data_IF_354843967888
#
_entry.id   IF_354843967888
#
_cell.length_a   1.000
_cell.length_b   1.000
_cell.length_c   1.000
_cell.angle_alpha   90.00
_cell.angle_beta   90.00
_cell.angle_gamma   90.00
#
_symmetry.space_group_name_H-M   'P 1'
#
loop_
_entity.id
_entity.type
_entity.pdbx_description
1 polymer ?
#
# COMPACT_ATOMS: atom_id res chain seq x y z
N UNK A 1 -6.35 -31.15 50.35
CA UNK A 1 -7.01 -31.06 49.62
C UNK A 1 -6.71 -29.70 49.03
N UNK A 2 -6.04 -29.34 47.41
CA UNK A 2 -5.24 -28.06 47.00
C UNK A 2 -6.67 -28.04 46.09
N UNK A 3 -6.86 -26.73 45.65
CA UNK A 3 -8.25 -25.78 44.74
C UNK A 3 -8.17 -26.83 43.66
N UNK A 4 -9.03 -26.50 43.30
CA UNK A 4 -9.48 -27.29 41.71
C UNK A 4 -8.63 -26.09 40.79
N UNK A 5 -7.98 -26.13 40.20
CA UNK A 5 -6.92 -25.19 39.02
C UNK A 5 -8.54 -24.64 38.03
N UNK A 6 -8.86 -23.70 38.48
CA UNK A 6 -9.89 -23.16 37.25
C UNK A 6 -9.52 -23.27 36.08
N UNK A 7 -9.65 -23.85 35.32
CA UNK A 7 -9.70 -24.10 33.71
C UNK A 7 -9.51 -22.22 33.45
N UNK A 8 -8.75 -22.15 32.52
CA UNK A 8 -9.31 -20.41 32.05
C UNK A 8 -9.84 -20.71 31.01
N UNK A 9 -10.72 -19.82 30.75
CA UNK A 9 -11.84 -19.42 29.63
C UNK A 9 -10.84 -20.14 28.24
N UNK A 10 -11.64 -21.31 27.65
CA UNK A 10 -10.93 -21.03 25.88
C UNK A 10 -11.04 -19.78 25.29
N UNK A 11 -10.09 -18.90 24.90
CA UNK A 11 -10.22 -17.79 23.93
C UNK A 11 -11.41 -18.36 22.32
N UNK A 12 -12.03 -17.24 22.29
CA UNK A 12 -13.25 -16.78 21.19
C UNK A 12 -11.74 -16.83 19.77
N UNK A 13 -12.51 -17.81 18.92
CA UNK A 13 -11.95 -17.82 17.40
C UNK A 13 -12.88 -16.87 16.74
N UNK A 14 -11.72 -15.98 15.72
CA UNK A 14 -12.42 -15.22 14.52
C UNK A 14 -11.76 -15.63 13.55
N UNK A 15 -12.35 -16.34 12.50
CA UNK A 15 -11.63 -17.06 11.73
C UNK A 15 -12.24 -15.97 10.72
N UNK A 16 -11.26 -16.08 9.38
CA UNK A 16 -11.43 -15.15 7.71
C UNK A 16 -11.32 -13.40 8.06
N UNK A 17 -10.32 -13.19 9.77
CA UNK A 17 -9.53 -12.16 9.40
C UNK A 17 -9.07 -11.66 8.24
N UNK A 18 -8.88 -10.01 8.01
CA UNK A 18 -8.05 -9.70 6.72
C UNK A 18 -6.72 -8.84 7.77
N UNK A 19 -5.80 -9.07 7.33
CA UNK A 19 -4.32 -8.61 7.54
C UNK A 19 -4.16 -7.62 6.64
N UNK A 20 -3.72 -6.07 7.07
CA UNK A 20 -3.18 -5.36 6.34
C UNK A 20 -1.94 -5.34 6.47
N UNK A 21 -0.53 -5.89 7.64
CA UNK A 21 0.46 -5.60 7.71
C UNK A 21 1.64 -5.28 6.88
N UNK A 22 0.99 -6.42 5.07
CA UNK A 22 1.72 -5.96 4.00
C UNK A 22 0.02 -5.73 2.67
N UNK A 23 0.61 -5.47 1.57
CA UNK A 23 0.07 -5.72 0.33
C UNK A 23 -0.83 -6.86 0.06
N UNK A 24 -0.23 -7.87 0.31
CA UNK A 24 -1.06 -9.19 0.35
C UNK A 24 -2.53 -9.65 0.87
N UNK A 25 -2.72 -8.59 2.23
CA UNK A 25 -4.07 -8.19 2.56
C UNK A 25 -4.99 -9.78 3.21
N UNK A 26 -3.22 -10.80 3.35
CA UNK A 26 -4.36 -12.32 3.62
C UNK A 26 -5.57 -12.22 4.52
N UNK A 27 -6.25 -13.21 3.95
CA UNK A 27 -7.95 -12.93 4.49
C UNK A 27 -8.38 -14.26 5.20
N UNK A 28 -7.34 -15.10 5.57
CA UNK A 28 -7.20 -16.46 6.27
C UNK A 28 -7.05 -16.76 7.34
N UNK A 29 -6.83 -15.43 7.79
CA UNK A 29 -6.12 -15.60 9.50
C UNK A 29 -7.56 -15.94 10.16
N UNK A 30 -6.81 -16.93 11.75
CA UNK A 30 -7.46 -17.30 12.46
C UNK A 30 -7.10 -16.43 13.76
N UNK A 31 -7.84 -15.38 14.45
CA UNK A 31 -7.29 -15.38 16.09
C UNK A 31 -8.02 -15.45 16.69
N UNK A 32 -7.60 -15.56 17.80
CA UNK A 32 -7.80 -15.73 19.18
C UNK A 32 -7.76 -14.93 19.96
N UNK A 33 -9.16 -14.41 20.31
CA UNK A 33 -9.28 -13.13 21.30
C UNK A 33 -9.52 -14.25 22.85
N UNK A 34 -9.15 -13.19 24.12
CA UNK A 34 -9.46 -13.61 25.31
C UNK A 34 -8.98 -12.19 26.21
N UNK A 35 -10.00 -11.74 26.96
CA UNK A 35 -10.44 -10.96 27.99
C UNK A 35 -10.00 -9.55 27.12
N UNK A 36 -10.37 -9.27 25.59
CA UNK A 36 -10.53 -8.20 24.63
C UNK A 36 -9.17 -8.10 23.99
N UNK A 37 -8.25 -8.76 24.34
CA UNK A 37 -6.98 -9.27 23.84
C UNK A 37 -6.68 -10.50 22.46
N UNK A 38 -5.72 -10.03 21.58
CA UNK A 38 -4.86 -11.50 20.40
C UNK A 38 -3.90 -11.83 21.06
N UNK A 39 -4.00 -13.41 21.27
CA UNK A 39 -3.29 -13.85 22.08
C UNK A 39 -3.13 -15.01 21.76
N UNK A 40 -3.45 -14.78 20.37
CA UNK A 40 -2.72 -15.66 19.14
C UNK A 40 -3.24 -15.32 17.47
N UNK A 41 -2.67 -15.60 16.71
CA UNK A 41 -3.25 -15.55 14.94
C UNK A 41 -2.14 -16.61 13.97
N UNK A 42 -3.17 -17.13 13.93
CA UNK A 42 -2.89 -18.36 13.24
C UNK A 42 -2.45 -18.00 11.40
N UNK A 43 -1.81 -18.72 10.92
CA UNK A 43 -1.82 -18.27 9.66
C UNK A 43 -1.03 -16.44 9.42
N UNK A 44 -0.95 -15.90 10.27
CA UNK A 44 0.40 -15.01 10.30
C UNK A 44 1.38 -15.04 9.80
N UNK A 45 2.08 -14.20 9.29
CA UNK A 45 3.77 -14.22 8.67
C UNK A 45 4.34 -13.25 10.28
N UNK A 46 5.19 -13.41 10.40
CA UNK A 46 5.99 -12.21 11.13
C UNK A 46 5.57 -11.01 11.13
N UNK A 47 5.11 -10.40 9.91
CA UNK A 47 4.47 -9.13 9.78
C UNK A 47 3.46 -8.82 10.28
N UNK A 48 2.81 -9.77 10.15
CA UNK A 48 0.94 -9.94 10.09
C UNK A 48 0.92 -10.27 11.84
N UNK A 49 1.50 -10.77 12.35
CA UNK A 49 1.69 -10.91 13.35
C UNK A 49 2.15 -10.14 14.33
N UNK A 50 3.11 -8.90 14.02
CA UNK A 50 3.68 -7.49 14.66
C UNK A 50 2.35 -6.72 14.37
N UNK A 51 1.73 -6.88 13.48
CA UNK A 51 0.33 -5.83 13.12
C UNK A 51 -0.18 -5.95 13.77
N UNK A 52 -1.06 -7.24 14.17
CA UNK A 52 -2.07 -7.41 14.81
C UNK A 52 -1.55 -7.57 16.46
N UNK A 53 -0.25 -7.67 17.09
CA UNK A 53 0.37 -7.84 17.93
C UNK A 53 -0.93 -8.13 19.22
N UNK A 54 -1.00 -7.67 20.31
CA UNK A 54 -2.04 -8.12 21.47
C UNK A 54 -3.44 -7.28 21.23
N UNK A 55 -3.29 -6.34 19.83
CA UNK A 55 -4.61 -5.78 19.86
C UNK A 55 -4.85 -4.32 20.67
N UNK A 56 -4.05 -3.96 21.71
CA UNK A 56 -3.85 -2.43 22.22
C UNK A 56 -3.39 -1.81 21.43
N UNK A 57 -4.16 -0.49 21.52
CA UNK A 57 -3.39 1.07 21.01
C UNK A 57 -3.99 2.03 22.21
N UNK A 58 -2.83 2.69 22.33
CA UNK A 58 -3.46 4.29 23.02
C UNK A 58 -4.53 4.36 22.88
N UNK A 59 -5.56 5.46 23.51
CA UNK A 59 -6.56 6.23 23.18
C UNK A 59 -6.80 7.50 23.77
N UNK A 60 -5.74 8.09 23.58
CA UNK A 60 -5.57 9.44 24.81
C UNK A 60 -6.14 10.33 23.56
N UNK A 61 -6.43 11.73 23.90
CA UNK A 61 -6.91 12.56 23.62
C UNK A 61 -5.84 14.17 23.91
N UNK A 62 -4.97 14.91 23.19
CA UNK A 62 -4.39 15.89 23.67
C UNK A 62 -4.38 17.15 22.27
N UNK A 63 -4.50 18.32 23.77
CA UNK A 63 -4.25 19.59 23.08
C UNK A 63 -2.67 20.44 23.45
N UNK A 64 -2.01 20.50 22.97
CA UNK A 64 -0.60 21.36 22.81
C UNK A 64 0.21 20.41 24.49
N UNK A 65 -0.08 18.70 24.09
CA UNK A 65 0.83 18.19 24.88
C UNK A 65 0.07 17.30 25.69
N UNK A 66 -1.24 18.42 26.36
CA UNK A 66 -1.84 17.93 27.65
C UNK A 66 -3.49 16.67 27.39
N UNK A 67 -3.41 16.18 28.17
CA UNK A 67 -4.47 15.42 27.99
C UNK A 67 -5.84 16.19 28.51
N UNK A 68 -6.99 15.92 27.57
CA UNK A 68 -8.16 16.76 27.18
C UNK A 68 -9.48 15.84 26.69
N UNK A 69 -10.83 16.30 27.37
CA UNK A 69 -11.53 15.25 26.77
C UNK A 69 -12.12 15.25 24.86
N UNK A 70 -12.80 14.19 24.48
CA UNK A 70 -12.59 14.38 22.80
C UNK A 70 -13.05 15.63 22.06
N UNK A 71 -14.20 16.45 23.25
CA UNK A 71 -15.14 17.10 21.88
C UNK A 71 -13.76 18.75 22.51
N UNK A 72 -13.33 18.68 23.69
CA UNK A 72 -12.06 19.84 23.38
C UNK A 72 -11.01 19.61 22.40
N UNK A 73 -10.66 18.51 22.01
CA UNK A 73 -9.56 17.96 21.37
C UNK A 73 -10.28 18.19 19.94
N UNK A 74 -11.33 17.66 19.31
CA UNK A 74 -11.99 17.85 18.39
C UNK A 74 -12.75 19.37 18.07
N UNK A 75 -12.71 20.31 18.83
CA UNK A 75 -13.17 21.81 18.88
C UNK A 75 -11.70 22.34 18.54
N UNK A 76 -10.80 21.84 19.42
CA UNK A 76 -9.80 22.77 19.42
C UNK A 76 -8.86 22.30 17.68
N UNK A 77 -9.11 21.30 17.00
CA UNK A 77 -8.75 20.81 15.91
C UNK A 77 -9.57 21.60 14.77
N UNK A 78 -10.91 21.23 15.17
CA UNK A 78 -11.51 22.25 13.67
C UNK A 78 -11.25 23.54 14.19
N UNK A 79 -10.87 24.77 14.99
CA UNK A 79 -10.43 25.39 14.86
C UNK A 79 -8.54 26.43 14.10
N UNK A 80 -8.27 24.77 14.45
CA UNK A 80 -6.53 24.80 13.63
C UNK A 80 -6.88 24.76 12.35
N UNK A 81 -7.70 24.11 11.61
CA UNK A 81 -7.84 23.51 10.19
C UNK A 81 -8.53 24.89 9.87
N UNK A 82 -9.59 25.58 10.41
CA UNK A 82 -10.17 26.60 9.96
C UNK A 82 -9.08 28.30 9.62
N UNK A 83 -8.63 27.78 10.86
CA UNK A 83 -7.09 28.95 10.67
C UNK A 83 -6.35 29.08 9.41
N UNK A 84 -6.05 28.07 8.64
CA UNK A 84 -5.62 27.55 7.85
C UNK A 84 -5.91 28.13 6.60
N UNK A 85 -7.45 28.27 6.42
CA UNK A 85 -7.31 29.58 5.19
C UNK A 85 -7.69 28.93 3.97
N UNK A 86 -7.57 27.92 3.60
CA UNK A 86 -7.42 27.17 2.29
C UNK A 86 -5.59 26.85 2.01
N UNK A 87 -4.70 27.22 2.84
CA UNK A 87 -3.33 26.78 3.20
C UNK A 87 -3.36 25.49 4.08
N UNK A 88 -4.26 24.80 3.93
CA UNK A 88 -3.93 23.33 4.63
C UNK A 88 -3.49 22.59 4.05
N UNK A 89 -2.87 21.50 4.30
CA UNK A 89 -1.83 20.08 4.24
C UNK A 89 -2.85 18.60 4.56
N UNK A 90 -3.35 18.21 3.75
CA UNK A 90 -4.05 16.75 4.36
C UNK A 90 -3.48 15.36 3.58
N UNK A 91 -3.15 14.69 4.75
CA UNK A 91 -2.27 13.62 4.36
C UNK A 91 -3.05 12.36 4.89
N UNK A 92 -2.85 11.02 3.98
CA UNK A 92 -3.69 10.17 4.20
C UNK A 92 -2.42 9.12 3.88
N UNK A 93 -2.34 8.76 5.96
CA UNK A 93 -1.72 7.57 6.39
C UNK A 93 -1.87 6.55 6.41
N UNK A 94 -1.46 5.11 6.83
CA UNK A 94 -1.76 4.23 6.88
C UNK A 94 -2.64 3.57 8.09
N UNK A 95 -3.32 2.22 7.68
CA UNK A 95 -4.38 1.52 9.24
C UNK A 95 -5.69 2.24 9.01
N UNK A 96 -5.82 3.05 8.13
CA UNK A 96 -7.61 3.10 8.12
C UNK A 96 -8.41 2.44 7.20
N UNK A 97 -9.92 2.43 7.21
CA UNK A 97 -10.79 2.44 6.06
C UNK A 97 -11.02 3.24 5.37
N UNK A 98 -11.42 2.85 4.44
CA UNK A 98 -11.61 3.29 3.14
C UNK A 98 -12.63 4.57 3.57
N UNK A 99 -13.43 4.38 4.48
CA UNK A 99 -14.88 5.47 4.99
C UNK A 99 -13.98 6.46 5.52
N UNK A 100 -12.63 6.11 6.37
CA UNK A 100 -12.17 7.11 7.30
C UNK A 100 -11.16 7.77 6.09
N UNK A 101 -10.56 7.50 5.36
CA UNK A 101 -10.07 7.75 4.15
C UNK A 101 -10.92 8.85 3.57
N UNK A 102 -11.56 8.32 2.89
CA UNK A 102 -12.86 9.23 2.37
C UNK A 102 -14.08 10.64 3.18
N UNK A 103 -13.45 10.57 4.33
CA UNK A 103 -14.22 11.18 5.23
C UNK A 103 -12.99 12.30 5.53
N UNK A 104 -12.03 11.94 5.38
CA UNK A 104 -10.24 13.16 5.22
C UNK A 104 -10.47 13.82 4.00
N UNK A 105 -10.87 12.93 3.12
CA UNK A 105 -10.67 13.62 1.92
C UNK A 105 -11.63 14.83 1.55
N UNK A 106 -12.74 14.28 1.92
CA UNK A 106 -14.18 15.37 2.24
C UNK A 106 -13.78 16.77 2.88
N UNK A 107 -13.30 16.33 4.01
CA UNK A 107 -12.85 17.68 4.58
C UNK A 107 -11.27 18.45 3.81
N UNK A 108 -10.67 18.04 3.28
CA UNK A 108 -9.69 18.77 2.24
C UNK A 108 -10.42 19.30 1.12
N UNK A 109 -11.18 18.55 0.70
CA UNK A 109 -12.48 20.08 -0.59
C UNK A 109 -13.06 20.43 -0.11
N UNK A 110 -13.80 20.54 1.15
CA UNK A 110 -14.38 21.75 1.99
C UNK A 110 -13.86 22.71 2.35
N UNK A 111 -12.55 22.57 2.41
CA UNK A 111 -11.53 23.56 3.49
C UNK A 111 -10.51 23.90 1.79
N UNK A 112 -10.95 23.23 0.79
CA UNK A 112 -9.74 23.57 -0.25
C UNK A 112 -7.88 23.55 -0.36
N UNK A 113 -8.47 22.53 0.38
CA UNK A 113 -6.99 21.79 0.79
C UNK A 113 -6.26 21.37 -0.12
N UNK A 114 -4.89 20.80 -0.37
CA UNK A 114 -4.09 19.98 -0.69
C UNK A 114 -3.63 18.40 -0.32
N UNK A 115 -4.39 17.43 -0.33
CA UNK A 115 -4.58 16.45 -0.32
C UNK A 115 -3.78 15.74 -0.85
N UNK A 116 -2.23 14.35 -0.04
CA UNK A 116 -1.57 13.77 -0.32
C UNK A 116 -1.64 12.44 0.66
N UNK A 117 -0.77 11.51 0.26
CA UNK A 117 -0.42 10.37 1.41
C UNK A 117 0.50 9.66 0.50
N UNK A 118 0.83 8.67 1.22
CA UNK A 118 2.52 7.43 1.07
C UNK A 118 1.84 7.33 0.00
N UNK A 119 1.09 6.85 -0.81
CA UNK A 119 0.79 6.59 -2.12
C UNK A 119 2.01 7.79 -3.11
N UNK A 120 1.78 8.50 -2.74
CA UNK A 120 2.83 9.86 -3.50
C UNK A 120 3.95 9.45 -3.30
N UNK A 121 4.91 9.05 -2.44
CA UNK A 121 5.85 8.96 -2.13
C UNK A 121 6.71 7.59 -2.25
N UNK A 122 5.44 6.81 -2.32
CA UNK A 122 6.25 5.45 -2.85
C UNK A 122 6.10 4.98 -3.95
N UNK A 123 4.68 4.97 -4.51
CA UNK A 123 4.35 4.25 -5.72
C UNK A 123 4.16 5.49 -6.79
N UNK A 124 4.16 6.51 -6.83
CA UNK A 124 3.92 7.52 -7.99
C UNK A 124 4.22 7.26 -9.40
N UNK A 125 5.64 6.59 -9.17
CA UNK A 125 6.20 6.11 -10.74
C UNK A 125 5.26 5.59 -11.50
N UNK A 126 5.39 4.05 -10.34
CA UNK A 126 4.59 3.08 -11.32
C UNK A 126 2.78 3.65 -11.62
N UNK A 127 2.37 4.71 -10.52
CA UNK A 127 1.02 5.01 -11.33
C UNK A 127 1.28 6.03 -12.09
N UNK A 128 1.61 6.78 -12.67
CA UNK A 128 2.70 7.46 -14.07
C UNK A 128 2.57 6.77 -14.98
N UNK A 129 3.21 5.74 -14.74
CA UNK A 129 3.49 4.94 -16.22
C UNK A 129 2.39 4.49 -16.59
N UNK A 130 1.73 4.23 -15.43
CA UNK A 130 0.15 2.99 -15.80
C UNK A 130 -0.74 4.34 -16.26
N UNK A 131 -1.12 5.46 -16.04
CA UNK A 131 -1.42 6.74 -16.78
C UNK A 131 -0.92 6.65 -17.71
N UNK A 132 0.01 6.61 -18.23
CA UNK A 132 0.75 6.73 -20.00
C UNK A 132 0.58 5.83 -20.55
N UNK A 133 0.57 4.40 -20.14
CA UNK A 133 0.47 3.90 -21.33
C UNK A 133 -0.41 1.85 -20.79
N UNK A 134 -1.12 2.81 -19.68
CA UNK A 134 -2.82 1.73 -19.23
C UNK A 134 -1.86 0.52 -18.40
N UNK A 135 -2.64 -0.60 -18.40
CA UNK A 135 -2.18 -1.78 -17.28
C UNK A 135 -2.20 -2.77 -18.04
N UNK A 136 -1.57 -3.88 -17.74
CA UNK A 136 -2.17 -5.16 -18.07
C UNK A 136 -1.94 -6.34 -16.97
N UNK A 137 -3.03 -5.94 -15.84
CA UNK A 137 -2.93 -6.14 -14.20
C UNK A 137 -4.25 -7.70 -14.38
N UNK A 138 -3.61 -8.21 -12.97
CA UNK A 138 -4.05 -9.36 -13.07
C UNK A 138 -4.16 -9.48 -11.71
N UNK A 139 -5.21 -10.06 -10.90
CA UNK A 139 -5.48 -10.55 -9.34
C UNK A 139 -4.70 -11.52 -9.42
N UNK A 140 -4.42 -11.89 -8.32
CA UNK A 140 -3.58 -12.49 -6.69
C UNK A 140 -3.90 -13.76 -7.31
N UNK A 141 -5.61 -13.85 -6.95
CA UNK A 141 -6.15 -14.96 -7.71
C UNK A 141 -6.27 -16.39 -8.60
N UNK A 142 -6.26 -14.57 -9.99
CA UNK A 142 -5.75 -15.14 -11.30
C UNK A 142 -4.34 -15.58 -11.47
N UNK A 143 -3.15 -15.28 -11.12
CA UNK A 143 -1.92 -15.46 -10.81
C UNK A 143 -1.62 -16.98 -10.46
N UNK A 144 -2.37 -16.99 -9.48
CA UNK A 144 -2.43 -18.34 -8.59
C UNK A 144 -2.38 -19.32 -9.17
N UNK A 145 -4.04 -18.88 -10.06
CA UNK A 145 -5.00 -20.03 -10.76
C UNK A 145 -4.36 -20.53 -12.10
N UNK A 146 -3.84 -19.35 -12.48
CA UNK A 146 -3.42 -19.42 -14.20
C UNK A 146 -2.08 -19.44 -14.69
N UNK A 147 -0.91 -18.41 -14.14
CA UNK A 147 0.08 -18.12 -14.63
C UNK A 147 1.15 -19.25 -14.91
N UNK A 148 1.84 -20.44 -15.61
CA UNK A 148 2.21 -20.93 -15.92
C UNK A 148 3.87 -20.86 -15.48
N UNK A 149 4.39 -19.52 -16.06
CA UNK A 149 5.60 -18.75 -15.88
C UNK A 149 5.50 -17.77 -15.17
N UNK A 150 6.08 -17.47 -14.01
CA UNK A 150 6.19 -16.44 -13.73
C UNK A 150 7.52 -15.92 -13.65
N UNK A 151 7.50 -14.61 -13.42
CA UNK A 151 8.66 -13.69 -13.70
C UNK A 151 9.08 -12.79 -12.50
N UNK A 152 10.39 -13.20 -11.68
CA UNK A 152 10.34 -12.25 -10.76
C UNK A 152 11.53 -11.10 -10.73
N UNK A 153 11.11 -9.81 -11.46
CA UNK A 153 12.16 -8.65 -11.92
C UNK A 153 12.71 -7.79 -10.77
N UNK A 154 13.73 -8.22 -10.72
CA UNK A 154 14.68 -7.13 -9.79
C UNK A 154 13.65 -7.30 -8.38
N UNK A 155 13.38 -8.49 -7.66
CA UNK A 155 12.51 -8.72 -6.58
C UNK A 155 12.50 -10.03 -5.86
N UNK A 156 12.99 -10.26 -4.67
CA UNK A 156 12.41 -11.36 -4.18
C UNK A 156 11.55 -11.03 -3.24
N UNK A 157 10.25 -11.46 -2.96
CA UNK A 157 9.25 -10.67 -1.96
C UNK A 157 8.93 -11.62 -0.99
N UNK A 158 10.09 -12.29 -0.59
CA UNK A 158 10.34 -12.73 0.94
C UNK A 158 10.31 -11.96 1.89
N UNK A 159 11.25 -10.88 1.51
CA UNK A 159 11.02 -10.09 3.03
C UNK A 159 10.20 -8.85 3.51
N UNK A 160 9.91 -8.55 2.35
CA UNK A 160 8.20 -7.74 2.17
C UNK A 160 7.39 -7.98 2.26
N UNK A 161 6.74 -9.07 1.84
CA UNK A 161 5.54 -10.28 1.71
C UNK A 161 5.84 -11.45 1.60
N UNK A 162 5.79 -11.82 3.00
CA UNK A 162 6.40 -13.29 3.37
C UNK A 162 5.24 -14.67 2.87
N UNK A 163 3.89 -14.17 2.71
CA UNK A 163 3.24 -15.15 2.21
C UNK A 163 2.87 -14.82 1.08
N UNK A 164 3.63 -14.36 0.27
CA UNK A 164 3.02 -13.95 -1.30
C UNK A 164 3.50 -15.14 -2.32
N UNK A 165 4.71 -15.56 -2.35
CA UNK A 165 5.20 -16.18 -3.16
C UNK A 165 4.55 -17.66 -2.76
N UNK A 166 4.37 -18.19 -1.32
CA UNK A 166 3.84 -19.84 -1.13
C UNK A 166 2.17 -19.71 -1.47
N UNK A 167 1.51 -18.29 -1.05
CA UNK A 167 -0.37 -18.44 -1.45
C UNK A 167 -0.17 -18.23 -2.98
N UNK A 168 0.47 -17.76 -3.58
CA UNK A 168 -0.03 -16.91 -5.34
C UNK A 168 0.42 -17.27 -5.91
N UNK A 169 2.27 -16.99 -5.74
CA UNK A 169 3.39 -17.17 -7.34
C UNK A 169 4.02 -18.09 -7.32
N UNK A 170 4.65 -18.85 -5.99
CA UNK A 170 5.31 -20.47 -6.41
C UNK A 170 4.51 -21.20 -6.18
N UNK A 171 2.98 -21.62 -5.67
CA UNK A 171 2.51 -22.04 -5.73
C UNK A 171 2.16 -22.80 -6.94
N UNK A 172 2.83 -24.66 -6.98
CA UNK A 172 2.71 -24.86 -7.60
C UNK A 172 1.72 -25.94 -8.67
N UNK A 173 0.66 -25.49 -7.58
CA UNK A 173 -0.81 -26.14 -8.32
C UNK A 173 -2.11 -24.99 -8.24
N UNK A 174 -2.07 -24.81 -9.78
CA UNK A 174 -3.45 -23.49 -9.68
C UNK A 174 -4.43 -24.60 -10.49
N UNK A 175 -5.97 -24.18 -10.66
CA UNK A 175 -6.87 -24.59 -10.48
C UNK A 175 -6.54 -24.81 -12.58
N UNK A 176 -5.76 -24.15 -13.35
CA UNK A 176 -5.52 -24.09 -14.62
C UNK A 176 -4.12 -25.01 -14.78
N UNK A 177 -3.52 -25.03 -14.05
CA UNK A 177 -2.02 -25.30 -14.09
C UNK A 177 -2.31 -27.27 -14.05
N UNK A 178 -1.34 -27.36 -14.86
CA UNK A 178 -0.49 -29.37 -14.72
C UNK A 178 -0.13 -29.56 -12.93
N UNK A 179 -1.33 -30.27 -12.81
CA UNK A 179 -0.37 -31.21 -11.40
C UNK A 179 1.56 -31.55 -12.02
N UNK A 180 2.06 -31.34 -10.97
CA UNK A 180 3.12 -32.01 -11.16
C UNK A 180 4.39 -30.84 -11.32
N UNK A 181 5.40 -31.20 -10.71
CA UNK A 181 6.79 -30.23 -11.25
C UNK A 181 6.96 -29.60 -12.35
N UNK A 182 5.92 -29.95 -13.40
CA UNK A 182 6.25 -29.02 -14.36
C UNK A 182 5.01 -28.25 -14.86
N UNK A 183 4.28 -27.53 -13.51
CA UNK A 183 3.28 -26.79 -13.89
C UNK A 183 3.14 -25.27 -13.92
N UNK A 184 4.60 -25.10 -12.99
CA UNK A 184 4.66 -23.44 -13.36
C UNK A 184 6.21 -23.54 -13.16
N UNK A 185 7.09 -22.49 -13.99
CA UNK A 185 8.33 -22.43 -14.50
C UNK A 185 8.54 -20.76 -13.65
N UNK A 186 9.94 -20.71 -12.50
CA UNK A 186 9.99 -19.61 -11.67
C UNK A 186 11.29 -19.06 -12.44
N UNK A 187 11.20 -17.91 -12.93
CA UNK A 187 12.50 -17.22 -13.55
C UNK A 187 13.02 -16.19 -12.67
N UNK A 188 13.71 -15.63 -12.40
CA UNK A 188 14.37 -14.79 -11.22
C UNK A 188 15.30 -13.51 -12.49
N UNK A 189 14.81 -12.43 -12.05
CA UNK A 189 15.92 -11.51 -12.80
C UNK A 189 16.50 -10.80 -12.20
N UNK A 190 17.83 -11.12 -11.73
CA UNK A 190 18.07 -10.10 -10.78
C UNK A 190 18.74 -8.78 -11.13
N UNK A 191 18.77 -7.72 -10.74
CA UNK A 191 19.24 -6.28 -11.06
C UNK A 191 20.15 -5.27 -10.37
N UNK A 192 21.34 -5.59 -10.20
CA UNK A 192 22.50 -5.03 -9.26
C UNK A 192 22.30 -6.00 -8.17
N UNK A 193 22.09 -5.38 -7.00
CA UNK A 193 21.89 -6.14 -5.80
C UNK A 193 20.61 -6.33 -5.41
N UNK A 194 19.56 -6.30 -6.72
CA UNK A 194 17.96 -6.59 -6.58
C UNK A 194 18.00 -8.01 -6.90
N UNK A 195 17.94 -9.05 -5.84
CA UNK A 195 18.22 -10.29 -6.17
C UNK A 195 16.72 -10.81 -6.69
N UNK A 196 16.59 -11.46 -7.50
CA UNK A 196 15.39 -12.92 -7.78
C UNK A 196 15.57 -13.49 -6.86
N UNK A 197 14.25 -14.43 -6.27
CA UNK A 197 14.40 -15.36 -5.62
C UNK A 197 15.44 -16.81 -5.97
N UNK A 198 16.18 -17.57 -5.08
CA UNK A 198 17.25 -17.86 -5.24
C UNK A 198 16.79 -19.70 -5.42
N UNK A 199 15.88 -20.08 -5.72
CA UNK A 199 14.88 -21.24 -5.88
C UNK A 199 14.02 -21.33 -7.02
N UNK A 200 14.47 -19.89 -7.58
CA UNK A 200 14.25 -20.03 -9.35
C UNK A 200 14.50 -21.40 -10.05
N UNK A 201 13.60 -21.33 -11.17
CA UNK A 201 13.99 -22.67 -12.23
C UNK A 201 15.25 -22.19 -13.26
N UNK A 202 14.99 -20.83 -13.64
CA UNK A 202 15.65 -19.62 -14.22
C UNK A 202 16.28 -18.36 -13.63
N UNK A 203 17.78 -17.97 -13.78
CA UNK A 203 18.47 -16.90 -13.13
C UNK A 203 19.22 -16.26 -14.32
N UNK A 204 18.59 -15.31 -14.49
CA UNK A 204 19.22 -14.10 -15.72
C UNK A 204 19.98 -12.66 -14.20
N UNK A 205 20.98 -12.29 -14.82
CA UNK A 205 21.60 -11.63 -13.70
C UNK A 205 22.11 -10.43 -15.09
N UNK A 206 21.20 -8.86 -15.01
CA UNK A 206 21.71 -7.40 -15.15
C UNK A 206 22.05 -6.69 -14.08
N UNK A 207 23.01 -5.87 -15.12
CA UNK A 207 23.69 -4.87 -14.48
C UNK A 207 22.39 -3.57 -14.72
N UNK A 208 22.09 -2.45 -13.80
CA UNK A 208 21.30 -1.55 -13.63
C UNK A 208 20.55 -1.17 -14.80
N UNK A 209 21.90 -0.58 -15.60
CA UNK A 209 22.17 -0.10 -16.93
C UNK A 209 21.77 -0.83 -17.99
N UNK A 210 22.38 -1.73 -17.88
CA UNK A 210 21.63 -2.68 -18.93
C UNK A 210 19.81 -3.10 -18.56
N UNK A 211 19.40 -2.96 -17.94
CA UNK A 211 18.12 -3.01 -17.70
C UNK A 211 17.21 -2.70 -18.58
N UNK A 212 17.06 -1.66 -18.94
CA UNK A 212 15.99 -0.90 -20.04
C UNK A 212 16.46 -1.38 -21.53
N UNK A 213 17.92 -1.77 -22.00
CA UNK A 213 18.18 -2.38 -23.17
C UNK A 213 17.78 -3.68 -22.98
N UNK A 214 17.78 -4.42 -22.44
CA UNK A 214 17.34 -6.02 -22.29
C UNK A 214 16.14 -6.10 -22.14
N UNK A 215 14.94 -4.81 -21.97
CA UNK A 215 13.93 -4.72 -21.90
C UNK A 215 13.09 -4.72 -23.40
N UNK A 216 14.05 -3.59 -23.87
CA UNK A 216 13.50 -2.78 -25.45
C UNK A 216 13.91 -4.42 -26.54
N UNK A 217 15.16 -4.97 -26.14
CA UNK A 217 15.69 -6.91 -27.22
C UNK A 217 14.18 -7.65 -26.58
N UNK A 218 13.85 -7.49 -25.56
CA UNK A 218 13.21 -8.85 -25.31
C UNK A 218 11.79 -8.53 -26.03
N UNK A 219 11.38 -7.21 -26.30
CA UNK A 219 10.43 -6.23 -27.27
C UNK A 219 10.15 -7.02 -28.60
N UNK A 220 11.65 -6.51 -29.32
CA UNK A 220 12.11 -6.42 -30.22
C UNK A 220 12.46 -8.43 -30.89
N UNK A 221 12.92 -8.94 -29.90
CA UNK A 221 12.33 -10.13 -30.28
C UNK A 221 11.23 -11.12 -30.20
N UNK A 222 10.37 -10.43 -29.59
CA UNK A 222 8.73 -10.70 -29.53
C UNK A 222 7.70 -10.05 -30.56
N UNK A 223 8.67 -9.20 -31.25
CA UNK A 223 8.20 -8.77 -32.47
C UNK A 223 8.67 -9.43 -33.89
N UNK A 224 9.31 -10.45 -33.49
CA UNK A 224 10.31 -11.10 -34.96
C UNK A 224 11.23 -10.14 -35.35
N UNK A 225 11.69 -9.31 -34.36
CA UNK A 225 12.83 -8.48 -34.84
C UNK A 225 14.09 -8.65 -33.81
N UNK A 226 14.98 -8.30 -34.60
CA UNK A 226 16.67 -8.12 -33.73
C UNK A 226 16.84 -7.02 -34.23
N UNK A 227 17.65 -6.41 -32.98
CA UNK A 227 18.57 -4.54 -32.67
C UNK A 227 19.87 -5.02 -33.18
N UNK A 228 20.25 -4.25 -33.78
CA UNK A 228 21.51 -4.15 -34.45
C UNK A 228 22.62 -3.92 -33.27
N UNK A 229 23.44 -4.29 -33.07
CA UNK A 229 24.29 -4.66 -31.68
C UNK A 229 24.42 -5.86 -31.38
N UNK A 230 26.05 -5.80 -30.59
CA UNK A 230 26.11 -7.35 -29.72
C UNK A 230 25.18 -6.85 -28.34
N UNK A 231 24.48 -7.02 -27.95
CA UNK A 231 23.79 -7.14 -26.61
C UNK A 231 24.26 -7.88 -25.79
N UNK A 232 24.81 -7.41 -24.39
CA UNK A 232 25.42 -8.93 -23.62
C UNK A 232 23.92 -9.57 -23.69
N UNK A 233 24.56 -10.74 -22.90
CA UNK A 233 23.37 -12.03 -22.59
C UNK A 233 22.29 -11.89 -23.91
N UNK A 234 22.78 -11.85 -25.18
CA UNK A 234 22.23 -12.23 -26.14
C UNK A 234 21.20 -13.77 -26.55
N UNK A 235 22.25 -14.87 -25.84
CA UNK A 235 21.68 -15.99 -26.08
C UNK A 235 20.88 -16.48 -24.88
N UNK A 236 21.08 -15.45 -23.51
CA UNK A 236 19.95 -16.25 -22.43
C UNK A 236 18.88 -14.71 -22.36
N UNK A 237 18.35 -14.17 -23.52
CA UNK A 237 17.29 -13.25 -23.57
C UNK A 237 16.35 -13.98 -24.69
N UNK A 238 17.51 -14.75 -25.58
CA UNK A 238 16.73 -15.37 -26.11
C UNK A 238 15.75 -16.84 -25.85
N UNK A 239 16.70 -17.49 -25.13
CA UNK A 239 16.22 -18.51 -24.17
C UNK A 239 14.69 -18.19 -23.50
N UNK A 240 15.35 -16.71 -22.97
CA UNK A 240 13.93 -16.08 -21.78
C UNK A 240 13.21 -15.91 -22.73
N UNK A 241 13.25 -15.14 -24.08
CA UNK A 241 11.68 -14.81 -25.27
C UNK A 241 11.17 -16.65 -25.76
N UNK A 242 11.96 -17.19 -25.89
CA UNK A 242 11.57 -18.30 -26.46
C UNK A 242 10.72 -19.12 -25.13
N UNK A 243 10.98 -19.02 -23.68
CA UNK A 243 9.95 -19.50 -23.13
C UNK A 243 9.03 -18.59 -22.79
N UNK A 244 8.96 -17.20 -22.89
CA UNK A 244 7.68 -16.37 -22.56
C UNK A 244 6.76 -16.67 -23.99
N UNK A 245 7.40 -16.88 -24.78
CA UNK A 245 6.67 -17.52 -25.90
C UNK A 245 5.62 -18.88 -25.80
N UNK A 246 6.18 -19.54 -25.33
CA UNK A 246 5.57 -20.65 -24.71
C UNK A 246 5.07 -20.68 -23.81
N UNK A 247 5.22 -20.20 -22.91
CA UNK A 247 3.90 -19.92 -21.74
C UNK A 247 2.67 -19.87 -22.57
N UNK A 248 1.70 -20.17 -21.71
CA UNK A 248 0.14 -19.54 -21.77
C UNK A 248 -0.42 -18.83 -21.21
N UNK A 249 0.26 -18.37 -19.95
CA UNK A 249 -0.15 -17.43 -18.87
C UNK A 249 1.29 -16.37 -18.46
N UNK A 250 1.71 -15.67 -18.62
CA UNK A 250 3.17 -15.23 -18.10
C UNK A 250 2.80 -13.85 -16.73
N UNK A 251 3.10 -14.09 -15.61
CA UNK A 251 3.24 -12.92 -14.82
C UNK A 251 4.26 -12.52 -14.15
N UNK A 252 4.55 -11.09 -14.87
CA UNK A 252 5.76 -10.46 -14.24
C UNK A 252 5.53 -9.33 -12.88
N UNK A 253 6.31 -10.15 -12.11
CA UNK A 253 6.41 -9.56 -10.57
C UNK A 253 7.39 -8.36 -10.32
N UNK A 254 6.96 -7.16 -10.21
CA UNK A 254 7.85 -6.69 -9.49
C UNK A 254 7.84 -5.81 -8.23
N UNK A 255 8.37 -4.92 -7.73
CA UNK A 255 7.74 -4.21 -6.52
C UNK A 255 7.66 -2.66 -6.72
N UNK A 256 6.39 -2.45 -6.59
CA UNK A 256 6.06 -1.09 -7.38
C UNK A 256 6.22 -0.18 -5.83
N UNK A 257 6.65 -0.63 -5.26
CA UNK A 257 7.05 0.59 -3.91
C UNK A 257 8.69 0.24 -3.13
N UNK A 258 9.60 0.05 -4.05
CA UNK A 258 11.15 -0.48 -3.69
C UNK A 258 11.35 0.60 -3.35
N UNK A 259 12.77 0.34 -2.45
CA UNK A 259 13.71 1.58 -1.67
C UNK A 259 14.44 2.18 -2.69
N UNK A 260 14.27 2.03 -3.96
CA UNK A 260 14.69 3.02 -5.11
C UNK A 260 14.26 4.46 -5.28
N UNK A 261 14.51 4.80 -4.02
CA UNK A 261 14.54 6.37 -4.65
C UNK A 261 15.55 6.48 -5.68
N UNK A 262 14.57 7.72 -6.75
CA UNK A 262 14.97 7.67 -8.19
C UNK A 262 14.80 7.26 -9.52
N UNK A 263 13.75 5.67 -9.56
CA UNK A 263 13.31 4.78 -9.94
C UNK A 263 12.49 5.45 -11.30
N UNK A 264 13.14 5.96 -12.03
CA UNK A 264 12.03 6.41 -13.27
C UNK A 264 10.93 6.16 -13.69
N UNK A 265 9.89 6.88 -14.12
CA UNK A 265 8.27 5.87 -14.72
C UNK A 265 8.89 5.29 -15.72
N UNK A 266 10.22 5.56 -16.31
CA UNK A 266 10.33 4.47 -17.42
C UNK A 266 10.62 3.15 -17.67
N UNK A 267 11.09 2.82 -16.54
CA UNK A 267 11.44 1.38 -16.02
C UNK A 267 9.93 0.91 -15.82
N UNK A 268 9.11 1.12 -15.22
CA UNK A 268 7.96 0.33 -15.15
C UNK A 268 7.17 0.56 -16.29
N UNK A 269 7.31 1.83 -16.94
CA UNK A 269 6.51 1.85 -18.52
C UNK A 269 7.39 1.07 -19.66
N UNK A 270 8.61 0.61 -19.26
CA UNK A 270 9.26 -0.59 -20.29
C UNK A 270 8.46 -1.75 -20.17
N UNK A 271 8.56 -2.07 -18.70
CA UNK A 271 7.74 -3.15 -17.97
C UNK A 271 6.43 -3.69 -18.69
N UNK A 272 5.27 -2.37 -18.12
CA UNK A 272 4.31 -2.23 -19.04
C UNK A 272 4.04 -2.92 -20.68
N UNK A 273 5.04 -1.92 -21.29
CA UNK A 273 4.90 -2.30 -22.43
C UNK A 273 5.64 -3.92 -22.80
N UNK A 274 6.52 -4.39 -22.18
CA UNK A 274 6.79 -6.04 -22.22
C UNK A 274 5.65 -6.96 -22.05
N UNK A 275 4.32 -6.63 -20.81
CA UNK A 275 3.68 -7.59 -20.53
C UNK A 275 2.24 -7.03 -21.86
N UNK A 276 2.07 -6.17 -22.29
CA UNK A 276 1.43 -5.83 -23.58
C UNK A 276 1.99 -6.26 -24.80
N UNK A 277 3.30 -6.17 -24.87
CA UNK A 277 3.76 -7.33 -26.11
C UNK A 277 3.94 -8.63 -26.07
N UNK A 278 3.73 -9.08 -24.53
CA UNK A 278 3.50 -10.73 -24.36
C UNK A 278 1.95 -11.08 -24.48
N UNK A 279 1.32 -10.00 -25.11
CA UNK A 279 0.05 -10.17 -24.92
C UNK A 279 -0.44 -10.37 -26.65
N UNK A 280 -0.09 -10.18 -27.12
CA UNK A 280 0.38 -10.64 -28.74
C UNK A 280 0.04 -12.31 -29.13
N UNK A 281 1.73 -12.94 -28.45
CA UNK A 281 2.14 -14.20 -28.84
C UNK A 281 0.75 -15.44 -27.21
N UNK A 282 0.91 -14.47 -26.78
CA UNK A 282 0.83 -15.32 -25.65
C UNK A 282 -0.31 -14.65 -24.42
N UNK A 283 -0.75 -14.96 -23.11
CA UNK A 283 -1.45 -14.37 -22.00
C UNK A 283 -0.22 -13.37 -21.23
N UNK A 284 -0.30 -12.10 -20.93
CA UNK A 284 0.74 -12.20 -20.25
C UNK A 284 0.01 -10.41 -18.68
N UNK A 285 0.34 -11.03 -17.69
CA UNK A 285 -0.07 -9.51 -16.49
C UNK A 285 1.41 -9.46 -16.01
N UNK A 286 1.34 -8.16 -15.64
CA UNK A 286 2.26 -7.12 -14.72
C UNK A 286 1.86 -7.05 -13.18
N UNK A 287 2.25 -8.06 -12.48
CA UNK A 287 1.85 -8.11 -10.20
C UNK A 287 2.74 -7.13 -9.98
N UNK A 288 2.00 -5.78 -9.92
CA UNK A 288 2.68 -5.09 -8.55
C UNK A 288 3.19 -5.02 -7.45
N UNK A 289 4.12 -5.28 -6.69
CA UNK A 289 3.68 -5.46 -5.30
C UNK A 289 4.09 -4.39 -4.42
N UNK A 290 2.99 -4.21 -3.69
CA UNK A 290 2.30 -2.69 -2.67
C UNK A 290 2.62 -2.91 -1.67
N UNK A 291 2.77 -2.10 -0.86
CA UNK A 291 2.77 -1.77 1.31
C UNK A 291 1.43 -2.39 1.64
N UNK A 292 1.23 -2.42 3.05
CA UNK A 292 -0.04 -2.41 3.58
C UNK A 292 -0.87 -0.85 4.13
N UNK A 293 -1.50 -1.69 5.20
CA UNK A 293 -1.93 -0.25 5.70
C UNK A 293 -2.78 0.70 5.09
N UNK A 294 -3.82 -0.54 4.35
CA UNK A 294 -4.75 -0.12 3.18
C UNK A 294 -4.43 1.22 2.38
N UNK A 295 -3.01 1.31 1.40
CA UNK A 295 -2.95 2.49 0.87
C UNK A 295 -3.25 1.96 -0.30
N UNK A 296 -3.56 1.08 -1.30
CA UNK A 296 -4.52 0.59 -2.76
C UNK A 296 -5.51 0.83 -2.02
N UNK A 297 -6.20 1.15 -0.73
CA UNK A 297 -7.35 2.10 -0.60
C UNK A 297 -7.42 3.39 -1.35
N UNK A 298 -6.32 4.05 0.06
CA UNK A 298 -6.49 5.59 -0.68
C UNK A 298 -5.94 5.63 -1.69
N UNK A 299 -5.22 5.03 -2.47
CA UNK A 299 -5.33 5.35 -4.11
C UNK A 299 -6.68 5.13 -4.68
N UNK A 300 -7.62 4.35 -4.42
CA UNK A 300 -8.89 4.63 -4.93
C UNK A 300 -9.92 5.04 -4.66
N UNK A 301 -10.01 5.63 -3.20
CA UNK A 301 -10.90 6.28 -2.54
C UNK A 301 -10.31 8.31 -3.32
N UNK A 302 -9.15 8.32 -2.86
CA UNK A 302 -8.64 9.52 -3.96
C UNK A 302 -9.24 9.43 -5.65
N UNK A 303 -8.81 8.27 -6.04
CA UNK A 303 -9.73 8.33 -7.14
C UNK A 303 -10.75 8.21 -7.92
N UNK A 304 -11.94 7.88 -7.18
CA UNK A 304 -13.07 7.72 -7.12
C UNK A 304 -13.89 9.36 -6.84
N UNK A 305 -13.20 9.45 -5.90
CA UNK A 305 -13.53 10.81 -5.44
C UNK A 305 -13.17 12.10 -5.92
N UNK A 306 -12.39 12.12 -6.73
CA UNK A 306 -11.61 13.64 -7.05
C UNK A 306 -11.11 12.78 -8.71
N UNK A 307 -11.36 11.87 -9.38
CA UNK A 307 -10.57 11.15 -10.65
C UNK A 307 -8.71 10.88 -10.51
N UNK A 308 -8.38 11.43 -9.50
CA UNK A 308 -6.63 11.31 -9.50
C UNK A 308 -6.43 10.52 -8.03
N UNK A 309 -5.35 9.82 -8.47
CA UNK A 309 -4.76 8.67 -7.30
C UNK A 309 -3.92 9.40 -6.00
N UNK A 310 -3.18 10.64 -6.57
CA UNK A 310 -2.77 11.52 -4.87
C UNK A 310 -1.95 12.43 -5.52
N UNK A 311 -1.43 13.81 -4.54
CA UNK A 311 -1.46 15.10 -5.18
C UNK A 311 -2.49 15.84 -5.51
N UNK A 312 -3.61 16.01 -4.70
CA UNK A 312 -4.85 16.37 -5.60
C UNK A 312 -4.95 17.89 -4.42
N UNK A 313 -5.12 19.05 -5.49
CA UNK A 313 -5.57 20.64 -5.02
C UNK A 313 -6.85 21.23 -5.31
N UNK A 314 -7.51 21.01 -3.89
CA UNK A 314 -9.12 21.39 -4.20
C UNK A 314 -9.01 23.23 -4.17
N UNK A 315 -8.02 24.04 -3.66
CA UNK A 315 -7.48 25.15 -3.73
C UNK A 315 -8.75 26.33 -4.43
N UNK A 316 -8.94 25.66 -6.30
CA UNK A 316 -9.95 26.41 -7.32
C UNK A 316 -10.74 26.25 -6.73
N UNK A 317 -11.50 25.14 -5.84
CA UNK A 317 -13.06 24.42 -5.48
C UNK A 317 -13.45 23.23 -6.38
N UNK A 318 -12.48 22.87 -7.02
CA UNK A 318 -12.42 21.33 -7.77
C UNK A 318 -10.81 20.85 -7.59
N UNK A 319 -10.90 19.59 -8.00
CA UNK A 319 -9.91 18.78 -7.75
C UNK A 319 -9.30 18.73 -8.56
N UNK A 320 -7.54 19.03 -8.65
CA UNK A 320 -7.13 19.44 -9.55
C UNK A 320 -5.49 18.25 -9.41
N UNK A 321 -4.89 17.85 -10.26
CA UNK A 321 -3.88 16.70 -10.16
C UNK A 321 -2.80 17.27 -10.40
N UNK A 322 -1.93 17.50 -9.40
CA UNK A 322 -0.45 18.22 -9.48
C UNK A 322 0.81 17.01 -9.18
N UNK A 323 0.96 15.95 -9.90
CA UNK A 323 1.96 15.02 -9.61
C UNK A 323 3.41 15.61 -9.63
N UNK A 324 3.70 16.66 -10.14
CA UNK A 324 5.02 17.07 -9.97
C UNK A 324 4.77 18.24 -8.39
N UNK A 325 4.12 18.34 -7.93
CA UNK A 325 3.63 19.51 -6.77
C UNK A 325 3.44 18.51 -5.54
N UNK A 326 3.99 17.68 -4.90
CA UNK A 326 4.02 16.40 -4.18
C UNK A 326 3.67 17.58 -2.76
N UNK A 327 3.15 16.55 -1.65
CA UNK A 327 3.40 17.56 -0.40
C UNK A 327 4.35 17.96 0.16
N UNK A 328 5.46 17.43 -0.16
CA UNK A 328 6.85 17.49 0.68
C UNK A 328 7.15 19.04 -0.08
N UNK A 329 7.08 18.68 -1.36
CA UNK A 329 7.77 19.98 -2.23
C UNK A 329 7.41 21.42 -2.10
N UNK A 330 6.09 21.04 -1.68
CA UNK A 330 4.83 22.40 -1.63
C UNK A 330 5.30 22.84 0.17
N UNK A 331 5.64 21.79 0.80
CA UNK A 331 6.08 22.35 2.23
C UNK A 331 7.35 23.25 2.43
N UNK A 332 8.10 22.53 1.52
CA UNK A 332 9.87 23.66 1.54
C UNK A 332 9.11 24.75 0.99
N UNK A 333 8.55 25.35 0.02
CA UNK A 333 8.22 26.88 -0.07
C UNK A 333 6.95 27.32 0.11
N UNK A 334 6.91 26.82 1.34
CA UNK A 334 6.07 27.59 2.37
C UNK A 334 4.10 27.95 1.89
N UNK A 335 4.12 26.70 1.16
CA UNK A 335 2.34 27.05 1.03
C UNK A 335 1.52 26.53 2.09
N UNK A 336 1.86 25.89 3.20
CA UNK A 336 0.87 25.43 4.33
C UNK A 336 1.19 26.62 5.57
N UNK A 337 0.07 26.63 5.94
CA UNK A 337 -0.17 27.15 7.57
C UNK A 337 -0.48 26.29 8.70
N UNK A 338 -1.25 24.73 8.03
CA UNK A 338 -1.41 23.86 9.11
C UNK A 338 -1.45 22.64 7.88
N UNK A 339 -1.40 21.32 9.30
CA UNK A 339 -1.29 20.30 8.55
C UNK A 339 -2.43 19.02 9.21
N UNK A 340 -3.15 18.53 8.42
CA UNK A 340 -4.01 17.09 9.12
C UNK A 340 -3.43 16.21 9.01
N UNK A 341 -2.80 15.38 10.06
CA UNK A 341 -2.16 14.01 9.47
C UNK A 341 -3.70 13.29 10.35
N UNK A 342 -3.87 11.97 8.71
CA UNK A 342 -4.55 10.93 9.09
C UNK A 342 -4.23 9.62 8.95
N UNK A 343 -4.33 8.28 9.75
CA UNK A 343 -3.70 7.13 10.34
C UNK A 343 -2.56 7.42 10.80
N UNK A 344 -2.04 6.32 10.69
CA UNK A 344 -0.93 6.25 11.55
C UNK A 344 0.52 7.00 11.45
N UNK A 345 0.42 7.88 12.27
CA UNK A 345 2.13 8.55 11.86
C UNK A 345 2.93 8.24 11.59
N UNK A 346 3.36 6.91 11.82
CA UNK A 346 4.73 6.70 11.53
C UNK A 346 4.99 5.95 9.87
N UNK A 347 3.48 6.24 9.35
CA UNK A 347 3.60 6.22 8.00
C UNK A 347 4.19 7.63 7.03
N UNK A 348 4.10 8.63 7.85
CA UNK A 348 4.70 9.93 7.19
C UNK A 348 6.13 9.85 6.97
N UNK A 349 6.34 9.94 5.55
CA UNK A 349 8.00 10.04 5.38
C UNK A 349 9.02 11.00 5.84
N UNK A 350 9.96 10.44 6.23
CA UNK A 350 10.65 11.63 7.55
C UNK A 350 11.22 12.25 6.67
N UNK A 351 11.39 13.08 5.22
CA UNK A 351 11.41 14.45 4.81
C UNK A 351 10.44 15.06 5.27
N UNK A 352 8.97 14.87 5.48
CA UNK A 352 7.70 15.12 5.32
C UNK A 352 8.15 15.52 6.97
N UNK A 353 8.33 14.38 7.52
CA UNK A 353 8.11 14.91 9.75
C UNK A 353 9.09 16.19 10.03
N UNK A 354 10.05 16.30 9.08
CA UNK A 354 10.85 17.25 9.62
C UNK A 354 10.09 18.35 9.24
N UNK A 355 9.63 18.99 8.31
CA UNK A 355 8.85 20.02 7.55
C UNK A 355 7.61 20.51 8.41
N UNK A 356 6.54 19.43 9.23
CA UNK A 356 5.78 19.60 9.55
C UNK A 356 5.96 20.37 11.10
N UNK A 357 7.33 20.25 11.55
CA UNK A 357 7.69 21.42 12.60
C UNK A 357 7.32 22.47 12.64
N UNK A 358 7.32 22.70 10.99
CA UNK A 358 6.99 24.26 10.97
C UNK A 358 5.30 24.88 11.27
N UNK A 359 4.31 24.15 10.95
CA UNK A 359 3.05 24.36 11.09
C UNK A 359 2.50 23.41 12.39
N UNK A 360 1.28 24.05 12.70
CA UNK A 360 0.65 23.42 13.82
C UNK A 360 -0.11 22.14 12.73
N UNK A 361 -0.35 21.10 13.78
CA UNK A 361 -0.51 20.13 13.01
C UNK A 361 -1.35 19.48 13.54
N UNK A 362 -2.75 18.93 13.39
CA UNK A 362 -3.80 17.61 13.55
C UNK A 362 -3.47 16.88 13.27
N UNK A 363 -3.22 15.68 14.24
CA UNK A 363 -3.05 14.40 14.40
C UNK A 363 -4.35 13.29 14.79
N UNK A 364 -4.74 12.46 13.56
CA UNK A 364 -6.06 11.95 13.80
C UNK A 364 -5.64 10.00 13.77
N UNK A 365 -5.80 9.67 14.33
CA UNK A 365 -5.05 7.91 13.88
C UNK A 365 -4.69 6.98 14.92
N UNK A 366 -4.67 5.90 14.60
CA UNK A 366 -3.47 5.20 15.65
C UNK A 366 -2.47 5.94 15.91
N UNK A 367 -2.30 5.82 17.47
CA UNK A 367 -1.12 6.28 18.06
C UNK A 367 -0.87 7.53 17.65
N UNK A 368 -1.55 8.07 17.29
CA UNK A 368 -1.66 9.60 16.96
C UNK A 368 -0.89 10.84 18.18
N UNK A 369 -1.19 10.25 19.64
CA UNK A 369 -0.24 10.65 20.76
C UNK A 369 0.93 10.06 20.90
N UNK A 370 1.21 8.96 19.89
CA UNK A 370 2.73 8.92 20.12
C UNK A 370 3.60 9.30 18.64
N UNK A 371 3.35 10.37 17.75
CA UNK A 371 3.70 10.93 16.57
C UNK A 371 4.93 10.77 16.39
N UNK A 372 6.02 11.21 15.88
CA UNK A 372 7.23 11.12 15.76
C UNK A 372 7.82 12.54 15.37
N UNK A 373 6.87 13.21 15.85
CA UNK A 373 6.19 14.93 15.40
C UNK A 373 5.46 15.40 16.04
N UNK A 374 6.02 17.57 16.79
CA UNK A 374 5.09 17.53 17.06
C UNK A 374 3.41 18.15 16.58
N UNK A 375 2.40 17.52 17.49
CA UNK A 375 1.33 17.89 16.93
C UNK A 375 0.18 18.68 17.80
N UNK A 376 -0.35 19.51 17.57
CA UNK A 376 -1.02 20.63 18.45
C UNK A 376 -2.09 19.84 19.12
N UNK A 377 -2.73 19.19 17.70
CA UNK A 377 -4.01 18.37 18.32
C UNK A 377 -3.15 16.98 18.20
N UNK A 378 -3.68 15.90 18.96
CA UNK A 378 -3.56 14.26 18.95
C UNK A 378 -4.72 13.96 19.41
N UNK A 379 -5.28 12.73 18.54
CA UNK A 379 -6.50 12.24 18.46
C UNK A 379 -6.49 10.45 18.30
N UNK A 380 -6.04 9.85 19.21
CA UNK A 380 -6.22 8.55 19.21
C UNK A 380 -7.30 7.60 19.08
N UNK A 381 -7.34 6.70 17.78
CA UNK A 381 -8.21 5.99 16.84
C UNK A 381 -8.11 4.12 17.02
N UNK A 382 -8.55 3.55 16.75
CA UNK A 382 -8.85 1.80 16.56
C UNK A 382 -7.87 2.11 15.27
N UNK A 383 -7.24 0.88 14.84
CA UNK A 383 -6.90 0.37 13.61
C UNK A 383 -7.56 -0.12 12.81
N UNK A 384 -7.82 0.03 11.95
CA UNK A 384 -8.72 -0.85 10.27
C UNK A 384 -8.30 -2.14 10.28
N UNK A 385 -9.28 -3.15 10.29
CA UNK A 385 -9.26 -4.53 10.46
C UNK A 385 -9.17 -5.07 12.16
N UNK A 386 -8.71 -4.03 12.83
CA UNK A 386 -8.25 -4.98 14.16
C UNK A 386 -9.59 -4.01 15.27
N UNK A 387 -9.59 -3.08 15.25
CA UNK A 387 -10.94 -2.04 15.87
C UNK A 387 -11.75 -1.62 15.44
N UNK A 388 -11.77 -1.54 13.92
CA UNK A 388 -12.45 -0.50 13.12
C UNK A 388 -13.57 -1.63 12.04
N UNK A 389 -14.69 -1.84 11.51
CA UNK A 389 -14.74 -2.53 10.55
C UNK A 389 -14.93 -1.85 9.47
N UNK A 390 -14.67 -2.65 8.39
CA UNK A 390 -14.87 -1.25 6.70
C UNK A 390 -14.55 -2.22 5.59
N UNK A 391 -14.06 -1.35 4.87
CA UNK A 391 -13.30 -1.98 3.61
C UNK A 391 -11.69 -1.64 3.49
N UNK A 392 -10.91 -2.39 3.05
CA UNK A 392 -9.59 -2.28 2.48
C UNK A 392 -9.43 -2.96 1.49
N UNK A 393 -8.15 -2.14 0.74
CA UNK A 393 -7.70 -2.94 -0.99
C UNK A 393 -6.57 -3.98 -0.25
N UNK A 394 -6.48 -4.77 -1.01
CA UNK A 394 -5.55 -5.53 -1.08
C UNK A 394 -4.86 -5.03 -2.84
N UNK A 395 -3.46 -5.46 -2.77
CA UNK A 395 -2.45 -4.90 -3.31
C UNK A 395 -2.55 -4.87 -4.96
N UNK A 396 -3.73 -5.91 -5.53
CA UNK A 396 -4.34 -6.21 -7.18
C UNK A 396 -5.51 -5.45 -6.28
N UNK A 397 -6.11 -4.72 -6.64
CA UNK A 397 -7.43 -3.59 -6.46
C UNK A 397 -8.38 -4.39 -5.82
N UNK A 398 -8.99 -5.51 -5.00
CA UNK A 398 -9.18 -6.01 -4.48
C UNK A 398 -9.71 -6.22 -3.23
N UNK A 399 -11.38 -5.05 -3.41
CA UNK A 399 -11.93 -4.93 -1.67
C UNK A 399 -11.66 -6.43 -1.26
N UNK A 400 -11.90 -5.83 0.48
CA UNK A 400 -11.86 -7.29 1.06
C UNK A 400 -12.12 -6.27 2.16
N UNK A 401 -13.53 -7.14 3.29
CA UNK A 401 -14.09 -6.59 4.47
C UNK A 401 -12.99 -6.49 5.31
N UNK A 402 -13.09 -5.73 6.32
CA UNK A 402 -12.63 -5.33 7.67
C UNK A 402 -12.98 -5.96 8.23
N UNK A 403 -12.75 -6.77 10.06
CA UNK A 403 -13.81 -7.06 10.97
C UNK A 403 -12.74 -6.14 12.13
N UNK A 404 -13.98 -5.93 13.05
CA UNK A 404 -13.22 -5.05 13.73
C UNK A 404 -13.10 -6.55 14.98
N UNK A 405 -11.93 -7.00 15.81
CA UNK A 405 -11.80 -8.48 16.18
C UNK A 405 -12.02 -8.07 17.69
N UNK A 406 -11.64 -6.96 18.15
CA UNK A 406 -10.94 -6.39 19.56
C UNK A 406 -11.70 -5.28 19.86
N UNK A 407 -11.88 -4.82 21.10
CA UNK A 407 -12.26 -3.29 21.35
C UNK A 407 -11.33 -2.21 21.24
N UNK A 408 -11.16 -0.88 20.25
CA UNK A 408 -10.65 -0.14 20.31
C UNK A 408 -11.11 1.50 21.19
N UNK A 409 -10.27 1.95 21.34
CA UNK A 409 -10.25 3.37 21.60
C UNK A 409 -11.88 4.28 21.26
N UNK A 410 -11.86 4.60 19.96
CA UNK A 410 -12.83 5.00 18.96
C UNK A 410 -12.33 4.65 17.40
N UNK A 411 -13.46 4.93 16.82
CA UNK A 411 -13.41 5.00 15.30
C UNK A 411 -13.24 6.35 14.32
N UNK A 412 -11.63 5.65 13.73
CA UNK A 412 -10.75 6.35 13.17
C UNK A 412 -12.50 7.84 12.30
N UNK A 413 -13.38 6.48 11.42
CA UNK A 413 -14.31 7.23 10.42
C UNK A 413 -15.31 8.08 11.55
N UNK A 414 -15.67 7.47 12.38
CA UNK A 414 -16.73 8.33 13.10
C UNK A 414 -16.07 9.81 13.77
N UNK A 415 -14.49 9.75 14.24
CA UNK A 415 -14.00 11.04 14.79
C UNK A 415 -13.51 12.07 13.51
N UNK A 416 -13.01 11.55 12.61
CA UNK A 416 -13.23 12.28 11.24
C UNK A 416 -14.66 13.13 10.66
N UNK A 417 -15.71 12.05 10.50
CA UNK A 417 -16.80 12.83 10.41
C UNK A 417 -17.45 14.04 11.33
N UNK A 418 -17.23 13.57 13.00
CA UNK A 418 -17.43 14.22 13.91
C UNK A 418 -16.16 15.88 13.91
N UNK A 419 -15.18 15.75 13.65
CA UNK A 419 -14.35 16.83 13.08
C UNK A 419 -15.14 17.78 11.86
N UNK A 420 -15.49 17.19 10.53
CA UNK A 420 -16.16 17.63 9.86
C UNK A 420 -17.29 18.29 10.09
N UNK A 421 -18.30 17.76 10.59
CA UNK A 421 -19.25 18.50 11.03
C UNK A 421 -18.90 19.80 11.84
N UNK A 422 -18.20 19.68 12.91
CA UNK A 422 -18.05 20.90 13.37
C UNK A 422 -17.04 21.97 12.51
N UNK A 423 -16.56 21.79 11.50
CA UNK A 423 -16.30 22.81 10.25
C UNK A 423 -17.09 23.07 9.59
N UNK A 424 -18.68 22.62 9.84
CA UNK A 424 -20.17 23.10 9.41
C UNK A 424 -20.93 24.19 10.17
N UNK A 425 -20.83 24.17 11.70
CA UNK A 425 -21.67 24.68 12.08
C UNK A 425 -21.07 26.26 12.67
N UNK A 426 -20.15 26.17 12.01
CA UNK A 426 -19.53 28.03 12.02
C UNK A 426 -19.29 28.77 10.70
N UNK A 427 -20.82 28.79 9.80
CA UNK A 427 -21.00 29.67 9.07
C UNK A 427 -21.77 31.29 9.63
#
# INVERSE_FOLDING_TARGET
>A
MTPPVRALPQPDQIAHVTCLGCGCACDDIVLSVRDGRIVQAEHACPLGADWFGDGRVPGATRVDGRECAADEALDAAAAVLRDAGGRLFVFLGDDLTCAAQSAALAIADRLRAVADGVVSGTAANGILAMQRRGRAGATLGELRNRADLVIYWGVNPDARYPRYRSRYASYRAGLHLRWGYGGRMLVAVSIGEDAGPADADVHLSLRPEEELAALAELRARLAGRTLGGAAPLSAELDDLADRLTHAKYVAIVVDGEGAAEGRSPDRTEALITLAQALNGPTRAALSTLRGGGNRSGAEAVMTWQTGFPFAVDFSHGFPRYQPEHRGAELFQRGCFSAALIVGAPASVPPALQAQLAAVPVVAVGPRASEAPFAARVAIDTGIAGIHEAGLGYRMDDIPLPLRAVVPGPRSASETIQQLAARLETSR
#
